data_IF_529230896078
#
_entry.id   IF_529230896078
#
_cell.length_a   1.000
_cell.length_b   1.000
_cell.length_c   1.000
_cell.angle_alpha   90.00
_cell.angle_beta   90.00
_cell.angle_gamma   90.00
#
_symmetry.space_group_name_H-M   'P 1'
#
loop_
_entity.id
_entity.type
_entity.pdbx_description
1 polymer ?
#
# COMPACT_ATOMS: atom_id res chain seq x y z
N UNK A 1 -3.45 20.15 0.98
CA UNK A 1 -2.77 21.53 1.38
C UNK A 1 -3.55 22.18 2.24
N UNK A 2 -2.89 22.80 3.20
CA UNK A 2 -3.30 24.12 4.04
C UNK A 2 -3.26 25.39 2.70
N UNK A 3 -4.55 25.88 2.85
CA UNK A 3 -4.65 26.93 2.06
C UNK A 3 -4.14 28.27 3.24
N UNK A 4 -3.38 29.10 2.14
CA UNK A 4 -3.40 30.63 3.17
C UNK A 4 -3.96 31.16 4.23
N UNK A 5 -5.64 31.34 4.11
CA UNK A 5 -6.29 32.00 4.93
C UNK A 5 -6.49 30.71 5.75
N UNK A 6 -5.98 29.40 5.66
CA UNK A 6 -6.14 28.53 6.77
C UNK A 6 -4.88 28.58 7.86
N UNK A 7 -3.70 28.85 7.72
CA UNK A 7 -2.45 29.21 8.15
C UNK A 7 -2.64 30.71 8.97
N UNK A 8 -3.17 31.72 8.42
CA UNK A 8 -3.37 32.42 9.31
C UNK A 8 -4.11 32.39 10.77
N UNK A 9 -5.78 31.52 10.62
CA UNK A 9 -6.82 31.07 11.81
C UNK A 9 -5.73 30.22 12.34
N UNK A 10 -4.89 29.02 12.05
CA UNK A 10 -4.16 28.12 13.08
C UNK A 10 -3.38 28.74 14.07
N UNK A 11 -2.68 29.97 12.90
CA UNK A 11 -1.86 30.64 13.81
C UNK A 11 -1.91 31.91 15.04
N UNK A 12 -3.49 32.33 14.82
CA UNK A 12 -4.29 32.92 15.95
C UNK A 12 -4.50 31.98 16.85
N UNK A 13 -4.97 30.86 16.42
CA UNK A 13 -5.79 29.77 17.88
C UNK A 13 -4.23 29.16 18.41
N UNK A 14 -2.85 29.17 17.67
CA UNK A 14 -2.07 28.86 18.72
C UNK A 14 -1.56 30.03 19.69
N UNK A 15 -1.82 31.60 19.02
CA UNK A 15 -1.58 32.31 20.11
C UNK A 15 -2.73 32.47 21.08
N UNK A 16 -3.76 32.71 20.75
CA UNK A 16 -5.08 32.31 21.81
C UNK A 16 -5.00 31.52 23.23
N UNK A 17 -4.49 30.06 22.40
CA UNK A 17 -4.40 29.26 23.86
C UNK A 17 -2.79 29.16 24.51
N UNK A 18 -1.93 29.82 23.93
CA UNK A 18 -0.24 29.94 24.13
C UNK A 18 -0.03 28.22 24.45
N UNK A 19 -0.07 27.91 23.36
CA UNK A 19 0.43 27.21 22.70
C UNK A 19 1.78 26.61 22.07
N UNK A 20 2.68 26.01 23.19
CA UNK A 20 4.07 26.36 23.36
C UNK A 20 4.46 25.28 22.31
N UNK A 21 4.04 24.20 21.93
CA UNK A 21 5.18 23.13 21.02
C UNK A 21 3.28 22.45 20.51
N UNK A 22 3.78 22.03 19.48
CA UNK A 22 3.15 20.76 18.58
C UNK A 22 3.69 19.60 17.82
N UNK A 23 2.71 18.47 18.35
CA UNK A 23 2.96 16.91 18.01
C UNK A 23 1.85 16.74 17.19
N UNK A 24 2.46 16.17 16.31
CA UNK A 24 1.18 15.78 14.75
C UNK A 24 1.50 14.50 14.95
N UNK A 25 0.12 13.79 14.75
CA UNK A 25 0.22 12.03 14.70
C UNK A 25 -0.43 12.24 13.67
N UNK A 26 0.02 11.26 12.27
CA UNK A 26 -0.70 11.52 11.11
C UNK A 26 0.03 10.72 10.03
N UNK A 27 -0.35 10.91 8.78
CA UNK A 27 0.02 10.43 7.92
C UNK A 27 0.52 11.30 6.80
N UNK A 28 1.04 11.03 5.31
CA UNK A 28 2.03 12.03 4.51
C UNK A 28 1.64 13.59 4.38
N UNK A 29 0.14 13.36 4.35
CA UNK A 29 -0.57 15.34 4.96
C UNK A 29 -0.21 15.29 5.90
N UNK A 30 -0.07 14.82 7.30
CA UNK A 30 0.63 15.30 8.42
C UNK A 30 1.79 16.09 8.26
N UNK A 31 2.76 14.80 7.87
CA UNK A 31 4.07 15.36 7.28
C UNK A 31 3.75 16.62 6.33
N UNK A 32 2.97 17.14 5.25
CA UNK A 32 2.86 18.05 4.63
C UNK A 32 2.52 19.27 5.22
N UNK A 33 1.07 18.96 6.29
CA UNK A 33 1.42 20.24 6.84
C UNK A 33 2.29 20.43 7.77
N UNK A 34 2.94 19.43 9.10
CA UNK A 34 4.17 20.08 9.36
C UNK A 34 4.91 20.76 8.47
N UNK A 35 5.43 20.26 7.43
CA UNK A 35 6.66 21.07 6.48
C UNK A 35 5.79 22.44 6.10
N UNK A 36 4.57 22.79 5.80
CA UNK A 36 4.01 24.15 5.60
C UNK A 36 4.17 24.92 6.93
N UNK A 37 3.75 24.33 8.10
CA UNK A 37 4.04 24.97 9.25
C UNK A 37 5.52 25.97 9.38
N UNK A 38 6.30 24.88 9.14
CA UNK A 38 7.71 25.09 9.19
C UNK A 38 8.25 26.37 8.45
N UNK A 39 7.71 26.03 7.03
CA UNK A 39 8.27 27.18 5.71
C UNK A 39 7.73 28.47 6.27
N UNK A 40 6.13 28.71 6.95
CA UNK A 40 5.64 29.44 7.50
C UNK A 40 6.02 30.35 8.43
N UNK A 41 7.06 29.96 8.89
CA UNK A 41 7.68 30.14 10.51
C UNK A 41 8.31 32.11 10.33
N UNK A 42 8.27 32.63 9.33
CA UNK A 42 8.94 33.76 8.60
C UNK A 42 7.82 34.77 8.72
N UNK A 43 6.46 33.85 8.05
CA UNK A 43 5.21 35.18 8.76
C UNK A 43 5.04 34.90 9.63
N UNK A 44 4.41 34.07 10.39
CA UNK A 44 3.58 33.75 11.78
C UNK A 44 4.87 33.38 12.81
N UNK A 45 5.05 34.11 13.68
CA UNK A 45 5.98 34.00 14.78
C UNK A 45 5.13 33.02 15.72
N UNK A 46 4.05 32.53 15.89
CA UNK A 46 3.55 31.34 16.59
C UNK A 46 3.62 30.06 15.58
N UNK A 47 4.36 30.01 14.85
CA UNK A 47 4.66 28.78 14.31
C UNK A 47 6.76 28.61 14.64
N UNK A 48 6.80 29.33 15.33
CA UNK A 48 8.31 29.23 16.04
C UNK A 48 8.69 28.47 17.11
N UNK A 49 7.65 27.77 17.43
CA UNK A 49 7.76 26.59 18.52
C UNK A 49 8.23 25.23 18.35
N UNK A 50 8.59 24.30 18.48
CA UNK A 50 8.86 23.02 18.73
C UNK A 50 7.88 22.08 17.93
N UNK A 51 7.84 21.59 16.65
CA UNK A 51 7.45 20.75 15.82
C UNK A 51 7.39 19.80 15.52
N UNK A 52 7.19 18.20 15.75
CA UNK A 52 7.29 17.05 15.60
C UNK A 52 6.64 16.23 15.36
N UNK A 53 6.50 15.51 13.71
CA UNK A 53 5.54 14.86 13.38
C UNK A 53 6.01 13.06 13.77
N UNK A 54 4.82 12.91 14.37
CA UNK A 54 4.76 11.21 14.59
C UNK A 54 4.56 10.34 13.06
N UNK A 55 4.66 9.49 12.36
CA UNK A 55 4.53 8.76 11.30
C UNK A 55 3.95 7.79 11.67
N UNK A 56 2.22 8.33 10.96
CA UNK A 56 1.40 7.32 11.01
C UNK A 56 0.55 7.23 10.22
N UNK A 57 0.75 5.75 9.35
CA UNK A 57 -0.51 5.36 8.22
C UNK A 57 0.24 3.95 7.98
N UNK A 58 -0.69 3.05 7.57
CA UNK A 58 -0.56 1.71 6.63
C UNK A 58 0.17 1.50 5.89
N UNK A 59 0.30 2.85 5.10
CA UNK A 59 1.20 3.15 3.74
C UNK A 59 2.83 2.91 3.54
N UNK A 60 3.17 3.15 4.97
CA UNK A 60 4.42 3.50 5.03
C UNK A 60 5.38 5.00 4.62
N UNK A 61 4.27 4.93 3.84
CA UNK A 61 4.77 6.36 2.90
C UNK A 61 5.47 7.62 3.09
N UNK A 62 5.84 7.83 4.27
CA UNK A 62 6.09 8.85 4.93
C UNK A 62 8.32 9.07 4.96
N UNK A 63 8.32 10.08 3.78
CA UNK A 63 10.05 10.62 4.00
C UNK A 63 10.55 10.24 4.38
N UNK A 64 11.92 9.64 5.55
CA UNK A 64 12.82 10.21 6.49
C UNK A 64 12.40 8.95 7.86
N UNK A 65 11.43 8.03 7.52
CA UNK A 65 11.68 7.01 8.36
C UNK A 65 11.72 5.75 7.47
N UNK A 66 11.59 4.43 7.81
CA UNK A 66 11.85 3.10 8.01
C UNK A 66 10.44 2.76 7.89
N UNK A 67 9.75 2.70 9.18
CA UNK A 67 8.67 2.45 9.57
C UNK A 67 7.84 3.80 10.02
N UNK A 68 6.41 3.61 10.10
CA UNK A 68 4.98 4.16 10.35
C UNK A 68 4.16 3.31 11.02
N UNK A 69 3.73 3.98 11.90
CA UNK A 69 2.55 3.42 13.19
C UNK A 69 1.41 2.91 12.41
N UNK A 70 1.21 1.73 12.52
CA UNK A 70 -0.07 0.77 12.15
C UNK A 70 0.59 0.02 10.64
N UNK A 71 1.74 0.35 10.03
CA UNK A 71 2.24 -0.38 9.22
C UNK A 71 2.05 -2.08 9.24
N UNK A 72 2.86 -2.62 10.34
CA UNK A 72 2.83 -4.01 10.87
C UNK A 72 1.89 -4.38 11.28
N UNK A 73 0.65 -3.72 11.83
CA UNK A 73 -1.09 -4.65 12.13
C UNK A 73 -1.76 -4.42 10.59
N UNK A 74 -0.74 -3.39 9.91
CA UNK A 74 -2.00 -3.49 8.61
C UNK A 74 -1.04 -5.21 7.85
N UNK A 75 0.08 -4.74 7.99
CA UNK A 75 1.20 -6.02 7.10
C UNK A 75 0.31 -7.65 7.72
N UNK A 76 0.19 -7.91 8.82
CA UNK A 76 -0.06 -8.68 9.89
C UNK A 76 -1.72 -9.33 9.47
N UNK A 77 -2.63 -8.21 9.13
CA UNK A 77 -3.22 -8.55 8.57
C UNK A 77 -3.95 -9.31 7.27
N UNK A 78 -3.16 -8.27 6.37
CA UNK A 78 -2.80 -9.27 4.67
C UNK A 78 -2.35 -10.09 4.84
N UNK A 79 -1.23 -10.48 5.54
CA UNK A 79 -0.52 -12.09 5.66
C UNK A 79 -1.53 -12.86 6.34
N UNK A 80 -2.49 -13.08 7.15
CA UNK A 80 -3.49 -13.78 8.16
C UNK A 80 -4.74 -13.82 6.75
N UNK A 81 -5.14 -12.39 6.00
CA UNK A 81 -5.91 -12.97 4.68
C UNK A 81 -4.96 -13.94 3.82
N UNK A 82 -3.90 -13.80 3.05
CA UNK A 82 -3.38 -14.55 2.35
C UNK A 82 -3.10 -15.90 2.73
N UNK A 83 -3.07 -16.48 4.04
CA UNK A 83 -3.28 -17.21 4.51
C UNK A 83 -4.32 -18.17 4.81
N UNK A 84 -5.54 -17.62 4.51
CA UNK A 84 -7.22 -17.92 4.81
C UNK A 84 -7.39 -18.45 3.45
N UNK A 85 -7.11 -17.32 2.18
CA UNK A 85 -7.07 -17.31 1.27
C UNK A 85 -6.28 -18.96 0.51
N UNK A 86 -5.39 -19.01 1.15
CA UNK A 86 -4.23 -19.96 0.88
C UNK A 86 -4.80 -21.43 1.23
N UNK A 87 -5.53 -21.27 2.13
CA UNK A 87 -6.18 -22.66 2.97
C UNK A 87 -7.44 -23.08 2.16
N UNK A 88 -8.54 -21.98 1.29
CA UNK A 88 -8.95 -22.21 0.85
C UNK A 88 -8.90 -22.87 -0.36
N UNK A 89 -8.15 -22.11 -1.26
CA UNK A 89 -7.50 -22.28 -2.22
C UNK A 89 -6.73 -24.34 -2.26
N UNK A 90 -6.39 -24.76 -1.22
CA UNK A 90 -5.84 -26.37 -1.34
C UNK A 90 -6.97 -26.87 -1.22
N UNK A 91 -8.45 -26.33 -0.45
CA UNK A 91 -10.05 -27.47 -0.61
C UNK A 91 -10.51 -27.53 -1.93
N UNK A 92 -10.37 -26.40 -2.97
CA UNK A 92 -10.86 -26.44 -4.25
C UNK A 92 -10.09 -26.91 -5.29
N UNK A 93 -8.79 -26.62 -5.32
CA UNK A 93 -7.19 -27.27 -5.85
C UNK A 93 -7.84 -25.96 -7.35
N UNK A 94 -6.34 -25.84 -8.28
CA UNK A 94 -6.36 -25.26 -9.50
C UNK A 94 -6.73 -23.88 -9.28
N UNK A 95 -6.44 -23.52 -7.95
CA UNK A 95 -6.81 -21.52 -8.18
C UNK A 95 -5.83 -20.36 -7.86
N UNK A 96 -5.98 -19.88 -8.60
CA UNK A 96 -5.20 -18.52 -8.66
C UNK A 96 -5.85 -17.19 -7.96
N UNK A 97 -5.13 -16.52 -7.10
CA UNK A 97 -5.82 -15.64 -6.24
C UNK A 97 -5.52 -14.49 -6.59
N UNK A 98 -6.04 -14.02 -6.83
CA UNK A 98 -5.78 -11.99 -7.10
C UNK A 98 -5.99 -11.24 -5.73
N UNK A 99 -4.77 -11.10 -5.12
CA UNK A 99 -5.41 -9.57 -4.09
C UNK A 99 -4.54 -8.67 -4.37
N UNK A 100 -5.62 -7.76 -4.03
CA UNK A 100 -5.42 -6.00 -4.12
C UNK A 100 -5.45 -5.31 -3.10
N UNK A 101 -3.88 -4.85 -2.95
CA UNK A 101 -3.30 -4.00 -1.11
C UNK A 101 -3.18 -2.82 -1.60
N UNK A 102 -3.57 -1.86 -0.33
CA UNK A 102 -3.32 -0.74 0.24
C UNK A 102 -2.11 -0.83 -0.14
N UNK A 103 -1.79 0.87 0.07
CA UNK A 103 -0.42 1.51 -0.15
C UNK A 103 -0.24 2.74 -0.96
N UNK A 104 -1.17 3.11 -1.92
CA UNK A 104 -1.38 4.40 -2.74
C UNK A 104 0.16 3.90 -3.81
N UNK A 105 1.06 4.32 -3.86
CA UNK A 105 1.73 4.37 -4.57
C UNK A 105 3.34 3.42 -3.80
N UNK A 106 2.79 3.14 -2.80
CA UNK A 106 4.13 2.37 -1.78
C UNK A 106 4.05 0.89 -1.78
N UNK A 107 4.81 0.58 -2.55
CA UNK A 107 4.60 -1.17 -2.44
C UNK A 107 4.98 -1.83 -1.08
N UNK A 108 5.12 -0.57 -0.01
CA UNK A 108 5.87 -2.30 1.05
C UNK A 108 4.40 -2.67 1.31
N UNK A 109 3.59 -2.65 1.75
CA UNK A 109 2.75 -3.66 2.48
C UNK A 109 2.53 -4.76 1.39
N UNK A 110 2.69 -4.44 -0.19
CA UNK A 110 2.11 -5.62 -1.22
C UNK A 110 3.38 -6.58 -1.49
N UNK A 111 4.47 -5.73 -1.04
CA UNK A 111 5.83 -6.68 -1.34
C UNK A 111 6.10 -7.79 -0.26
N UNK A 112 5.92 -7.08 1.58
CA UNK A 112 6.40 -7.59 2.41
C UNK A 112 5.22 -8.65 2.80
N UNK A 113 3.82 -8.33 2.52
CA UNK A 113 2.80 -9.48 2.62
C UNK A 113 2.90 -10.62 1.52
N UNK A 114 3.32 -10.24 0.56
CA UNK A 114 3.84 -11.23 -0.77
C UNK A 114 4.73 -12.23 -0.42
N UNK A 115 5.82 -11.70 0.17
CA UNK A 115 6.92 -12.03 0.88
C UNK A 115 6.69 -13.22 1.91
N UNK A 116 5.99 -12.84 2.98
CA UNK A 116 5.27 -13.80 4.25
C UNK A 116 4.36 -14.70 3.66
N UNK A 117 3.53 -14.21 2.84
CA UNK A 117 2.42 -14.83 2.26
C UNK A 117 2.79 -15.68 1.35
N UNK A 118 3.74 -15.63 0.82
CA UNK A 118 4.64 -16.96 -0.22
C UNK A 118 3.81 -16.49 -1.31
N UNK A 119 3.56 -15.60 -2.08
CA UNK A 119 2.75 -15.05 -3.40
C UNK A 119 4.28 -15.47 -4.17
N UNK A 120 3.74 -16.04 -5.47
CA UNK A 120 3.97 -16.31 -6.83
C UNK A 120 4.51 -15.04 -7.88
N UNK A 121 3.68 -13.61 -7.44
CA UNK A 121 3.85 -12.76 -7.68
C UNK A 121 3.53 -11.32 -7.31
N UNK A 122 4.26 -10.28 -7.08
CA UNK A 122 3.80 -9.37 -6.50
C UNK A 122 4.34 -7.79 -7.74
N UNK A 123 2.87 -7.18 -7.37
CA UNK A 123 2.75 -5.87 -8.72
C UNK A 123 2.47 -4.87 -7.68
N UNK A 124 4.27 -3.60 -8.05
CA UNK A 124 4.26 -2.50 -7.17
C UNK A 124 4.54 -1.85 -8.12
N UNK A 125 4.38 -0.29 -7.09
CA UNK A 125 4.53 0.92 -8.66
C UNK A 125 5.53 0.82 -9.18
N UNK A 126 6.81 0.65 -8.15
CA UNK A 126 8.22 0.98 -7.59
C UNK A 126 8.72 0.07 -8.82
N UNK A 127 8.49 -0.66 -8.95
CA UNK A 127 8.92 -1.99 -10.54
C UNK A 127 7.38 -1.87 -11.41
N UNK A 128 8.13 -1.75 -12.41
CA UNK A 128 7.11 -1.48 -13.76
C UNK A 128 7.00 -2.91 -14.37
N UNK A 129 5.83 -3.13 -14.44
CA UNK A 129 5.88 -4.64 -15.37
C UNK A 129 5.10 -4.42 -17.04
N UNK A 130 5.39 -5.25 -17.62
CA UNK A 130 4.61 -5.14 -18.98
C UNK A 130 3.63 -6.56 -19.00
N UNK A 131 2.87 -6.44 -20.10
CA UNK A 131 2.06 -7.80 -20.69
C UNK A 131 2.62 -8.83 -20.59
N UNK A 132 4.32 -8.41 -20.99
CA UNK A 132 5.35 -10.10 -21.62
C UNK A 132 5.53 -10.27 -20.14
N UNK A 133 5.64 -10.02 -19.20
CA UNK A 133 6.17 -9.69 -17.59
C UNK A 133 5.01 -10.70 -17.13
N UNK A 134 3.41 -10.51 -17.24
CA UNK A 134 2.69 -10.58 -16.35
C UNK A 134 2.21 -12.21 -17.65
N UNK A 135 2.02 -12.48 -18.70
CA UNK A 135 2.27 -13.78 -19.67
C UNK A 135 3.29 -14.46 -18.87
N UNK A 136 4.21 -14.16 -18.87
CA UNK A 136 5.72 -14.68 -18.31
C UNK A 136 5.09 -15.54 -17.08
N UNK A 137 4.81 -15.03 -15.85
CA UNK A 137 4.50 -15.33 -14.71
C UNK A 137 3.01 -15.81 -14.40
N UNK A 138 2.10 -15.59 -15.29
CA UNK A 138 1.05 -17.30 -15.87
C UNK A 138 1.43 -18.11 -16.17
N UNK A 139 2.53 -17.63 -16.94
CA UNK A 139 3.06 -19.08 -17.54
C UNK A 139 3.84 -20.29 -16.83
N UNK A 140 4.34 -19.41 -15.74
CA UNK A 140 5.52 -20.28 -14.58
C UNK A 140 4.29 -20.56 -13.60
N UNK A 141 2.90 -19.98 -13.15
CA UNK A 141 2.11 -20.53 -12.18
C UNK A 141 1.33 -22.06 -13.11
N UNK A 142 0.97 -21.95 -14.38
CA UNK A 142 0.70 -23.03 -14.96
C UNK A 142 1.51 -24.18 -14.77
N UNK A 143 3.07 -24.01 -14.90
CA UNK A 143 3.80 -24.86 -15.12
C UNK A 143 3.69 -25.71 -13.21
N UNK A 144 4.26 -24.39 -12.40
CA UNK A 144 3.70 -24.91 -11.10
C UNK A 144 2.14 -25.51 -10.76
N UNK A 145 1.26 -25.90 -11.34
CA UNK A 145 -0.28 -26.34 -10.92
C UNK A 145 0.33 -27.79 -11.77
N UNK A 146 1.17 -28.02 -13.18
CA UNK A 146 1.30 -29.46 -13.61
C UNK A 146 2.27 -30.08 -12.49
N UNK A 147 3.32 -29.66 -11.65
CA UNK A 147 4.06 -29.97 -11.15
C UNK A 147 3.05 -30.52 -9.84
N UNK A 148 2.18 -30.62 -9.62
CA UNK A 148 1.76 -30.79 -8.11
C UNK A 148 1.04 -29.79 -7.13
N UNK A 149 1.78 -28.36 -7.37
CA UNK A 149 1.08 -27.40 -6.31
C UNK A 149 0.42 -26.23 -6.96
N UNK A 150 -1.47 -26.83 -7.00
CA UNK A 150 -2.41 -26.44 -7.72
C UNK A 150 -3.08 -25.29 -7.03
N UNK A 151 -1.86 -24.35 -6.76
CA UNK A 151 -2.55 -22.85 -6.43
C UNK A 151 -1.57 -21.92 -6.68
N UNK A 152 -1.96 -20.78 -6.69
CA UNK A 152 -1.33 -19.33 -7.52
C UNK A 152 -1.93 -18.26 -6.33
N UNK A 153 -0.96 -17.53 -5.61
CA UNK A 153 -1.40 -16.55 -4.85
C UNK A 153 -0.36 -15.17 -5.91
N UNK A 154 -1.34 -13.95 -5.77
CA UNK A 154 -0.81 -12.75 -7.11
C UNK A 154 -1.52 -11.32 -5.73
N UNK A 155 0.07 -10.79 -5.25
CA UNK A 155 -0.24 -9.37 -4.61
C UNK A 155 -0.59 -8.56 -6.34
N UNK A 156 -1.41 -7.05 -5.76
CA UNK A 156 -1.19 -6.12 -6.19
C UNK A 156 -1.69 -4.97 -5.44
N UNK A 157 -0.24 -4.02 -5.67
CA UNK A 157 -0.69 -3.05 -4.81
C UNK A 157 -1.56 -1.87 -5.45
N UNK A 158 -2.47 -1.40 -4.93
CA UNK A 158 -3.78 -0.61 -5.70
C UNK A 158 -3.49 0.42 -6.80
N UNK A 159 -2.47 0.94 -6.94
CA UNK A 159 -1.59 2.21 -7.75
C UNK A 159 -0.32 1.37 -8.76
N UNK A 160 -0.21 0.13 -8.74
CA UNK A 160 1.26 -0.29 -9.21
C UNK A 160 1.25 0.02 -10.77
N UNK A 161 0.06 0.08 -11.10
CA UNK A 161 -0.64 0.35 -12.65
C UNK A 161 -1.78 0.71 -13.02
N UNK A 162 -2.24 2.46 -14.05
CA UNK A 162 -3.72 2.49 -14.13
C UNK A 162 -4.26 1.78 -15.14
N UNK A 163 -3.27 0.99 -15.97
CA UNK A 163 -3.71 0.29 -17.34
C UNK A 163 -4.15 -1.22 -16.70
N UNK A 164 -3.41 -1.79 -15.74
CA UNK A 164 -3.02 -3.58 -15.24
C UNK A 164 -4.31 -3.54 -14.11
N UNK A 165 -5.24 -2.77 -14.04
CA UNK A 165 -5.78 -3.25 -12.67
C UNK A 165 -6.05 -5.06 -12.23
N UNK A 166 -6.45 -5.11 -11.18
CA UNK A 166 -6.84 -6.27 -10.60
C UNK A 166 -7.82 -7.48 -11.60
N UNK A 167 -8.66 -6.76 -11.87
CA UNK A 167 -9.66 -6.98 -13.28
C UNK A 167 -8.90 -7.64 -14.83
N UNK A 168 -8.07 -6.45 -14.76
CA UNK A 168 -7.25 -7.14 -16.23
C UNK A 168 -6.40 -8.20 -15.71
N UNK A 169 -5.60 -8.17 -14.38
CA UNK A 169 -4.79 -9.41 -14.34
C UNK A 169 -5.56 -10.66 -14.34
N UNK A 170 -7.24 -10.20 -13.44
CA UNK A 170 -8.08 -11.29 -13.54
C UNK A 170 -7.85 -12.36 -14.78
N UNK A 171 -8.49 -11.61 -15.23
CA UNK A 171 -9.25 -11.77 -16.94
C UNK A 171 -8.19 -12.14 -17.58
N UNK A 172 -6.46 -11.89 -17.91
CA UNK A 172 -5.30 -12.49 -18.33
C UNK A 172 -4.99 -13.32 -17.66
N UNK A 173 -5.12 -13.89 -16.86
CA UNK A 173 -5.26 -15.43 -16.00
C UNK A 173 -5.96 -16.37 -16.32
N UNK A 174 -7.15 -15.90 -16.84
CA UNK A 174 -8.58 -16.41 -17.02
C UNK A 174 -8.44 -17.36 -18.06
N UNK A 175 -7.85 -16.34 -19.29
CA UNK A 175 -8.08 -16.45 -20.75
C UNK A 175 -6.77 -18.02 -21.08
N UNK A 176 -5.83 -17.18 -20.35
CA UNK A 176 -4.78 -18.78 -20.29
C UNK A 176 -5.03 -20.32 -20.29
N UNK A 177 -5.91 -20.20 -19.47
CA UNK A 177 -6.33 -21.60 -18.91
C UNK A 177 -8.02 -21.60 -19.24
N UNK A 178 -8.18 -22.52 -20.17
CA UNK A 178 -9.60 -22.65 -20.58
C UNK A 178 -10.88 -23.07 -19.60
N UNK A 179 -11.19 -22.14 -18.94
CA UNK A 179 -12.52 -22.11 -18.13
C UNK A 179 -12.02 -22.47 -16.61
N UNK A 180 -12.05 -21.60 -15.67
CA UNK A 180 -12.58 -21.78 -14.48
C UNK A 180 -11.02 -21.73 -13.17
N UNK A 181 -10.16 -21.36 -13.47
CA UNK A 181 -9.22 -21.26 -12.03
C UNK A 181 -8.96 -20.26 -11.68
N UNK A 182 -9.30 -18.35 -11.60
CA UNK A 182 -9.41 -17.51 -11.12
C UNK A 182 -10.40 -17.17 -10.33
N UNK A 183 -10.11 -16.80 -9.13
CA UNK A 183 -11.59 -15.99 -8.40
C UNK A 183 -10.90 -14.38 -7.43
N UNK A 184 -11.81 -13.32 -7.82
CA UNK A 184 -11.70 -12.39 -7.24
C UNK A 184 -12.37 -12.47 -5.83
N UNK A 185 -11.38 -11.23 -5.07
CA UNK A 185 -11.78 -11.13 -3.40
C UNK A 185 -11.34 -9.38 -2.96
#
# INVERSE_FOLDING_TARGET
MLAGTKLENIAQRLKEFNIQGLLIIGGFEAFQSGLQLYESRDRFSAFRIPLVVIPSTISNNIPGTEFSLGCDTALNEITEICDRIRQSAQGTKRRVFVIETMGGYCGYLATLAGLAGGADATYIYEEKFTIKGLKKDVCNMAIKMAEGVQRGLILRNENASANYNSEFIYAAGSYSEKRKCFSQL
#
